data_IF_520234054459
#
_entry.id   IF_520234054459
#
_cell.length_a   1.000
_cell.length_b   1.000
_cell.length_c   1.000
_cell.angle_alpha   90.00
_cell.angle_beta   90.00
_cell.angle_gamma   90.00
#
_symmetry.space_group_name_H-M   'P 1'
#
loop_
_entity.id
_entity.type
_entity.pdbx_description
1 polymer ?
#
# COMPACT_ATOMS: atom_id res chain seq x y z
N UNK A 1 -12.42 -2.22 -19.56
CA UNK A 1 -13.83 -3.36 -19.32
C UNK A 1 -14.96 -2.33 -19.89
N UNK A 2 -14.55 -1.65 -20.52
CA UNK A 2 -15.22 -0.36 -21.55
C UNK A 2 -15.89 -1.06 -23.40
N UNK A 3 -15.71 -2.55 -23.50
CA UNK A 3 -15.46 -2.60 -24.28
C UNK A 3 -16.79 -2.89 -24.59
N UNK A 4 -18.05 -3.27 -25.38
CA UNK A 4 -19.70 -3.12 -25.88
C UNK A 4 -19.58 -4.93 -25.75
N UNK A 5 -18.52 -5.62 -26.40
CA UNK A 5 -18.50 -7.01 -26.38
C UNK A 5 -18.26 -8.20 -25.45
N UNK A 6 -17.78 -6.72 -24.25
CA UNK A 6 -17.42 -7.93 -23.02
C UNK A 6 -17.77 -8.58 -22.66
N UNK A 7 -19.37 -7.88 -22.30
CA UNK A 7 -20.37 -8.34 -21.80
C UNK A 7 -21.54 -9.68 -22.11
N UNK A 8 -20.89 -9.58 -23.37
CA UNK A 8 -21.66 -10.78 -24.75
C UNK A 8 -21.27 -12.16 -24.18
N UNK A 9 -20.13 -12.69 -23.74
CA UNK A 9 -19.48 -13.34 -23.03
C UNK A 9 -19.15 -13.58 -21.39
N UNK A 10 -20.38 -13.91 -20.78
CA UNK A 10 -20.15 -13.43 -19.36
C UNK A 10 -19.37 -14.45 -18.63
N UNK A 11 -18.84 -15.87 -19.02
CA UNK A 11 -18.02 -16.25 -18.21
C UNK A 11 -16.78 -16.42 -18.58
N UNK A 12 -16.34 -15.54 -19.67
CA UNK A 12 -14.91 -15.05 -20.30
C UNK A 12 -14.76 -13.31 -19.25
N UNK A 13 -16.22 -12.63 -19.40
CA UNK A 13 -15.95 -11.80 -18.66
C UNK A 13 -15.47 -11.73 -17.29
N UNK A 14 -16.05 -12.68 -16.28
CA UNK A 14 -15.83 -13.38 -15.12
C UNK A 14 -14.49 -13.85 -14.89
N UNK A 15 -14.30 -14.42 -15.19
CA UNK A 15 -12.59 -14.86 -15.48
C UNK A 15 -11.68 -13.85 -15.62
N UNK A 16 -12.12 -13.05 -16.65
CA UNK A 16 -10.90 -11.63 -16.58
C UNK A 16 -10.65 -10.97 -15.68
N UNK A 17 -12.20 -10.44 -14.97
CA UNK A 17 -12.47 -9.46 -13.96
C UNK A 17 -11.62 -10.35 -12.47
N UNK A 18 -12.14 -12.19 -12.39
CA UNK A 18 -11.14 -12.36 -11.26
C UNK A 18 -9.87 -12.64 -11.23
N UNK A 19 -9.17 -12.81 -12.83
CA UNK A 19 -7.55 -12.14 -12.71
C UNK A 19 -6.79 -11.02 -12.14
N UNK A 20 -7.65 -10.40 -12.78
CA UNK A 20 -7.71 -8.70 -12.63
C UNK A 20 -7.55 -8.15 -11.32
N UNK A 21 -8.32 -8.53 -10.79
CA UNK A 21 -8.58 -8.89 -9.24
C UNK A 21 -7.61 -9.37 -8.29
N UNK A 22 -7.74 -10.92 -8.47
CA UNK A 22 -5.96 -11.05 -7.94
C UNK A 22 -5.17 -10.47 -8.34
N UNK A 23 -4.37 -9.97 -9.76
CA UNK A 23 -3.73 -9.47 -9.72
C UNK A 23 -3.23 -7.90 -9.16
N UNK A 24 -4.62 -7.52 -9.10
CA UNK A 24 -4.77 -6.01 -7.89
C UNK A 24 -4.74 -6.55 -6.42
N UNK A 25 -4.92 -7.57 -6.15
CA UNK A 25 -4.91 -8.24 -4.88
C UNK A 25 -2.90 -8.10 -4.70
N UNK A 26 -2.22 -8.65 -5.44
CA UNK A 26 -0.78 -8.42 -5.06
C UNK A 26 0.12 -7.33 -5.20
N UNK A 27 -0.34 -6.45 -5.90
CA UNK A 27 0.13 -5.00 -6.37
C UNK A 27 -0.21 -3.71 -5.48
N UNK A 28 -1.88 -3.68 -5.15
CA UNK A 28 -2.48 -2.58 -3.98
C UNK A 28 -1.53 -2.44 -3.04
N UNK A 29 -1.24 -3.61 -2.50
CA UNK A 29 0.11 -3.88 -0.91
C UNK A 29 1.30 -3.28 -1.50
N UNK A 30 1.79 -3.92 -2.32
CA UNK A 30 3.06 -2.81 -2.83
C UNK A 30 2.93 -1.51 -2.84
N UNK A 31 1.84 -0.87 -3.77
CA UNK A 31 1.39 0.22 -4.07
C UNK A 31 1.21 1.11 -2.34
N UNK A 32 0.85 0.42 -1.53
CA UNK A 32 0.68 0.99 -0.37
C UNK A 32 1.83 1.06 0.60
N UNK A 33 2.76 -0.01 0.48
CA UNK A 33 3.89 0.06 1.55
C UNK A 33 4.85 0.92 0.93
N UNK A 34 5.20 1.21 -0.87
CA UNK A 34 5.75 2.13 -1.07
C UNK A 34 5.28 3.64 -0.91
N UNK A 35 3.73 3.75 -1.17
CA UNK A 35 3.60 5.19 -0.29
C UNK A 35 3.99 5.71 0.88
N UNK A 36 3.57 4.59 1.90
CA UNK A 36 3.65 4.53 3.81
C UNK A 36 5.46 4.64 3.82
N UNK A 37 6.57 4.15 3.09
CA UNK A 37 7.80 4.49 2.53
C UNK A 37 8.25 6.25 2.81
N UNK A 38 7.35 6.34 1.67
CA UNK A 38 7.47 7.56 1.18
C UNK A 38 6.96 8.79 1.75
N UNK A 39 5.98 8.59 2.66
CA UNK A 39 5.11 8.97 4.43
C UNK A 39 6.23 9.01 5.24
N UNK A 40 6.85 8.31 5.21
CA UNK A 40 7.87 8.11 6.55
C UNK A 40 9.15 8.71 6.61
N UNK A 41 9.25 8.72 5.64
CA UNK A 41 10.62 10.03 5.35
C UNK A 41 10.50 11.47 5.38
N UNK A 42 8.96 11.64 4.67
CA UNK A 42 8.76 12.54 5.38
C UNK A 42 8.19 13.01 6.55
N UNK A 43 7.74 12.14 7.66
CA UNK A 43 7.43 12.44 8.99
C UNK A 43 8.90 12.65 9.59
N UNK A 44 9.86 11.72 9.35
CA UNK A 44 11.28 11.53 9.71
C UNK A 44 11.90 13.06 9.45
N UNK A 45 11.52 13.93 8.50
CA UNK A 45 12.30 15.35 8.00
C UNK A 45 11.82 16.31 8.97
N UNK A 46 10.45 16.09 9.29
CA UNK A 46 9.68 16.39 10.06
C UNK A 46 9.74 16.34 11.62
N UNK A 47 10.58 15.41 11.71
CA UNK A 47 10.55 15.06 13.26
C UNK A 47 11.93 16.00 13.82
N UNK A 48 12.55 16.31 12.57
CA UNK A 48 13.83 16.89 12.67
C UNK A 48 13.77 18.28 12.99
N UNK A 49 12.63 18.57 13.27
CA UNK A 49 12.52 19.84 12.99
C UNK A 49 12.13 20.42 14.17
N UNK A 50 11.43 19.47 14.93
CA UNK A 50 10.48 19.65 16.33
C UNK A 50 11.57 19.76 17.53
N UNK A 51 10.90 20.87 18.28
CA UNK A 51 11.60 20.64 19.40
C UNK A 51 11.61 20.03 20.31
N UNK A 52 10.60 18.81 20.73
CA UNK A 52 10.41 17.95 21.51
C UNK A 52 10.67 16.61 20.04
N UNK A 53 12.15 16.56 20.44
CA UNK A 53 12.28 15.10 19.85
C UNK A 53 11.99 14.10 20.46
N UNK A 54 11.84 13.72 21.56
CA UNK A 54 11.71 12.80 22.19
C UNK A 54 9.95 11.96 21.53
N UNK A 55 8.75 12.93 21.83
CA UNK A 55 7.94 12.73 21.19
C UNK A 55 7.94 12.78 19.97
N UNK A 56 8.47 13.28 19.05
CA UNK A 56 8.68 13.06 17.87
C UNK A 56 9.40 11.82 17.36
N UNK A 57 10.37 11.41 17.32
CA UNK A 57 10.56 10.18 17.54
C UNK A 57 10.50 8.85 17.68
N UNK A 58 9.21 9.16 19.04
CA UNK A 58 8.08 8.32 19.62
C UNK A 58 7.11 7.93 18.24
N UNK A 59 6.96 8.83 17.34
CA UNK A 59 5.59 8.92 16.56
C UNK A 59 6.53 7.95 15.02
N UNK A 60 7.29 8.77 14.76
CA UNK A 60 8.33 8.05 13.70
C UNK A 60 8.58 6.30 14.34
N UNK A 61 8.76 6.24 15.19
CA UNK A 61 8.96 4.73 15.62
C UNK A 61 7.95 3.82 15.68
N UNK A 62 6.46 4.49 16.02
CA UNK A 62 5.00 4.00 15.93
C UNK A 62 4.80 3.95 13.77
N UNK A 63 5.23 4.64 13.53
CA UNK A 63 4.68 4.46 12.20
C UNK A 63 5.62 3.77 11.45
N UNK A 64 7.09 3.28 11.86
CA UNK A 64 8.32 2.26 11.15
C UNK A 64 7.82 1.15 11.50
N UNK A 65 7.32 0.53 13.30
CA UNK A 65 6.47 -0.24 13.63
C UNK A 65 5.38 -1.09 12.66
N UNK A 66 4.42 -0.09 12.30
CA UNK A 66 3.33 -0.14 11.54
C UNK A 66 3.86 -0.48 10.07
N UNK A 67 4.71 -0.18 9.32
CA UNK A 67 5.22 -0.30 8.15
C UNK A 67 6.01 -1.79 7.83
N UNK A 68 6.96 -1.73 8.54
CA UNK A 68 7.54 -3.18 9.20
C UNK A 68 6.80 -4.44 9.25
N UNK A 69 5.67 -4.48 9.96
CA UNK A 69 4.78 -5.41 10.16
C UNK A 69 3.74 -5.20 8.68
N UNK A 70 3.10 -4.24 7.78
CA UNK A 70 2.73 -4.45 6.76
C UNK A 70 3.96 -4.97 5.49
N UNK A 71 5.01 -4.64 5.90
CA UNK A 71 5.99 -5.82 4.87
C UNK A 71 6.08 -6.78 5.27
N UNK A 72 6.06 -7.67 6.23
CA UNK A 72 5.76 -8.81 7.27
C UNK A 72 4.69 -9.74 6.46
N UNK A 73 3.99 -8.73 6.61
CA UNK A 73 2.48 -9.51 5.81
C UNK A 73 2.10 -9.64 4.34
N UNK A 74 2.97 -8.96 3.21
CA UNK A 74 3.38 -9.05 2.28
C UNK A 74 4.42 -9.75 1.64
N UNK A 75 5.22 -10.62 2.62
CA UNK A 75 6.17 -11.24 1.98
C UNK A 75 5.46 -12.65 2.21
N UNK A 76 4.85 -12.55 3.55
CA UNK A 76 4.02 -14.18 4.04
C UNK A 76 2.91 -14.73 2.90
#
# INVERSE_FOLDING_TARGET
MSAPDFWNHKDRAQQLVEEVSSLRAKINPLLALQRQAADLGVLIELATLEEDQNQAAREVEAELNAFTKGLEQFEL
#
